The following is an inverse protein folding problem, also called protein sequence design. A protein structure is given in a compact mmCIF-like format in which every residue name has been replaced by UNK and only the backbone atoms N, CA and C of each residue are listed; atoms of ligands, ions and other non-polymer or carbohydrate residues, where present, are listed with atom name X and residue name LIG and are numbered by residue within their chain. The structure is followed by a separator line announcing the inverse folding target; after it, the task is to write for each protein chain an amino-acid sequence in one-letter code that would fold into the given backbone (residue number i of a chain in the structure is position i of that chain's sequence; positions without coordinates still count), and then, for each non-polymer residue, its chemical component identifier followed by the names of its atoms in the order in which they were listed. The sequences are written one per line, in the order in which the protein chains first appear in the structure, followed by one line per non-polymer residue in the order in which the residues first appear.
data_IF_706864548999
#
_entry.id   IF_706864548999
#
_cell.length_a   1.000
_cell.length_b   1.000
_cell.length_c   1.000
_cell.angle_alpha   90.00
_cell.angle_beta   90.00
_cell.angle_gamma   90.00
#
_symmetry.space_group_name_H-M   'P 1'
#
loop_
_entity.id
_entity.type
_entity.pdbx_description
1 polymer ?
#
# COMPACT_ATOMS: atom_id res chain seq x y z
N UNK A 1 -19.46 6.47 21.46
CA UNK A 1 -18.23 5.78 21.90
C UNK A 1 -17.26 4.52 20.58
N UNK A 2 -16.60 5.30 19.84
CA UNK A 2 -16.35 4.58 18.82
C UNK A 2 -15.74 3.17 19.27
N UNK A 3 -15.87 1.99 18.91
CA UNK A 3 -15.10 0.67 19.06
C UNK A 3 -13.57 0.46 18.63
N UNK A 4 -12.80 1.08 19.68
CA UNK A 4 -11.40 0.79 18.67
C UNK A 4 -11.41 -0.66 18.13
N UNK A 5 -11.86 -0.66 16.30
CA UNK A 5 -11.53 -1.91 16.32
C UNK A 5 -9.90 -2.27 15.73
N UNK A 6 -9.24 -3.41 15.96
CA UNK A 6 -8.04 -3.11 15.72
C UNK A 6 -7.77 -3.50 14.38
N UNK A 7 -8.56 -3.63 13.42
CA UNK A 7 -8.42 -3.51 12.46
C UNK A 7 -8.32 -2.17 11.65
N UNK A 8 -6.80 -1.32 11.93
CA UNK A 8 -6.83 -0.14 10.95
C UNK A 8 -5.99 -0.53 9.50
N UNK A 9 -6.67 0.19 8.43
CA UNK A 9 -6.13 -0.23 7.09
C UNK A 9 -6.11 0.81 6.25
N UNK A 10 -5.10 0.99 5.28
CA UNK A 10 -5.06 2.38 4.59
C UNK A 10 -5.51 2.18 3.05
N UNK A 11 -6.44 2.80 2.43
CA UNK A 11 -6.54 2.69 1.15
C UNK A 11 -5.77 4.27 0.62
N UNK A 12 -4.86 4.14 -0.46
CA UNK A 12 -4.84 5.18 -1.31
C UNK A 12 -4.64 4.58 -3.06
N UNK A 13 -5.01 6.30 -3.81
CA UNK A 13 -4.88 5.83 -4.90
C UNK A 13 -3.97 5.95 -5.75
N UNK A 14 -3.35 5.77 -7.01
CA UNK A 14 -2.24 5.85 -8.21
C UNK A 14 -1.20 6.41 -7.62
N UNK A 15 -1.60 8.08 -7.49
CA UNK A 15 -0.82 8.81 -6.84
C UNK A 15 0.66 8.31 -5.96
N UNK A 16 -0.49 7.62 -4.93
CA UNK A 16 0.63 7.57 -3.68
C UNK A 16 1.00 5.79 -3.91
N UNK A 17 0.44 4.88 -4.65
CA UNK A 17 1.00 3.52 -4.89
C UNK A 17 2.18 3.89 -5.77
N UNK A 18 2.73 4.71 -6.59
CA UNK A 18 4.29 5.46 -6.94
C UNK A 18 4.93 5.16 -5.99
N UNK A 19 4.51 6.07 -5.32
CA UNK A 19 5.74 6.66 -4.44
C UNK A 19 6.32 5.70 -3.16
N UNK A 20 6.98 5.31 -3.62
CA UNK A 20 7.75 3.84 -2.22
C UNK A 20 8.01 4.23 -1.22
N UNK A 21 8.13 5.65 -0.59
CA UNK A 21 7.91 5.91 0.67
C UNK A 21 6.76 6.01 1.13
N UNK A 22 5.86 6.27 0.75
CA UNK A 22 4.80 6.33 1.16
C UNK A 22 4.34 4.94 1.88
N UNK A 23 4.78 3.65 1.07
CA UNK A 23 4.46 2.16 1.38
C UNK A 23 5.28 2.38 2.44
N UNK A 24 6.40 3.17 2.34
CA UNK A 24 7.91 2.50 3.81
C UNK A 24 6.65 3.13 4.83
N UNK A 25 6.61 4.09 5.05
CA UNK A 25 5.65 4.84 6.13
C UNK A 25 4.53 3.69 6.62
N UNK A 26 3.78 3.08 5.75
CA UNK A 26 2.95 2.38 6.27
C UNK A 26 3.15 1.20 6.84
N UNK A 27 4.20 0.49 6.26
CA UNK A 27 5.38 -0.67 6.68
C UNK A 27 5.60 -0.21 7.91
N UNK A 28 6.21 0.60 8.41
CA UNK A 28 6.82 1.24 10.09
C UNK A 28 6.13 1.68 10.72
N UNK A 29 4.70 1.92 10.34
CA UNK A 29 3.83 1.57 11.18
C UNK A 29 2.51 0.68 11.44
N UNK A 30 3.26 -0.65 11.01
CA UNK A 30 2.65 -2.27 10.58
C UNK A 30 0.85 -1.60 10.69
N UNK A 31 0.52 -0.98 9.59
CA UNK A 31 -0.55 -0.94 8.81
C UNK A 31 -1.08 -1.85 7.62
N UNK A 32 -1.76 -2.37 7.76
CA UNK A 32 -1.86 -2.99 6.21
C UNK A 32 -2.95 -1.84 5.57
N UNK A 33 -2.39 -1.97 4.14
CA UNK A 33 -3.06 -1.60 3.74
C UNK A 33 -3.31 -1.77 1.94
N UNK A 34 -3.82 -1.22 0.97
CA UNK A 34 -4.51 -1.33 -0.45
C UNK A 34 -3.98 0.22 -1.10
N UNK A 35 -3.08 -0.39 -2.03
CA UNK A 35 -2.35 1.17 -2.75
C UNK A 35 -2.74 0.76 -4.35
N UNK A 36 -3.59 1.79 -4.94
CA UNK A 36 -4.09 1.56 -6.55
C UNK A 36 -2.36 1.73 -7.25
N UNK A 37 -2.19 1.31 -8.03
CA UNK A 37 -0.85 1.05 -8.93
C UNK A 37 -1.62 1.75 -10.49
N UNK A 38 -0.51 2.62 -10.89
CA UNK A 38 -0.69 2.91 -12.45
C UNK A 38 -0.38 1.59 -13.10
N UNK A 39 -1.17 1.45 -13.93
CA UNK A 39 -1.12 0.46 -15.45
C UNK A 39 0.41 0.11 -16.00
N UNK A 40 1.13 1.31 -16.02
CA UNK A 40 2.50 1.16 -16.18
C UNK A 40 3.42 0.61 -14.96
N UNK A 41 2.79 0.82 -14.27
CA UNK A 41 3.54 0.36 -13.14
C UNK A 41 4.52 -1.14 -12.91
N UNK A 42 5.60 -1.11 -13.43
CA UNK A 42 6.29 -2.99 -13.38
C UNK A 42 6.46 -3.39 -11.92
N UNK A 43 5.84 -4.77 -11.93
CA UNK A 43 5.74 -5.38 -10.60
C UNK A 43 6.80 -6.80 -10.81
N UNK A 44 8.15 -6.33 -10.51
CA UNK A 44 8.85 -7.43 -10.07
C UNK A 44 8.39 -8.27 -9.39
N UNK A 45 7.94 -9.80 -10.08
CA UNK A 45 7.94 -10.63 -8.75
C UNK A 45 8.65 -11.53 -8.76
N UNK A 46 9.53 -12.59 -7.59
CA UNK A 46 10.09 -13.64 -7.77
C UNK A 46 9.94 -14.48 -9.09
N UNK A 47 8.86 -14.74 -9.57
CA UNK A 47 8.77 -15.69 -10.67
C UNK A 47 8.89 -14.80 -11.68
N UNK A 48 8.79 -13.37 -11.94
CA UNK A 48 9.02 -12.81 -13.24
C UNK A 48 8.12 -11.17 -13.15
N UNK A 49 8.61 -10.80 -14.27
CA UNK A 49 8.04 -9.43 -14.14
C UNK A 49 6.90 -9.58 -15.01
N UNK A 50 5.67 -8.82 -14.73
CA UNK A 50 4.71 -8.83 -16.45
C UNK A 50 4.25 -7.48 -15.78
#
# INVERSE_FOLDING_TARGET
MASALPVAWVTADAAYGQEWRFRRILEDAGAGYVLAVPKSQHVTSPAGSW
#
